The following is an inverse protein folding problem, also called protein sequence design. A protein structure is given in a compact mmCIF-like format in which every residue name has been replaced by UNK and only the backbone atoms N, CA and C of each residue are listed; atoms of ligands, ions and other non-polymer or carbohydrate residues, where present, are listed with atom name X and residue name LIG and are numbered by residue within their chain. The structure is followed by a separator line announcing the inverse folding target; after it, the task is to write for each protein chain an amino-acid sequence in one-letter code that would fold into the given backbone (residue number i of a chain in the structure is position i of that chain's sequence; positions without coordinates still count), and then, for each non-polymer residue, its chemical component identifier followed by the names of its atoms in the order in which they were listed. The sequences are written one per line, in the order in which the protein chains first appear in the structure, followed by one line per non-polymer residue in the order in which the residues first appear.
data_IF_377815181035
#
_entry.id   IF_377815181035
#
_cell.length_a   1.000
_cell.length_b   1.000
_cell.length_c   1.000
_cell.angle_alpha   90.00
_cell.angle_beta   90.00
_cell.angle_gamma   90.00
#
_symmetry.space_group_name_H-M   'P 1'
#
loop_
_entity.id
_entity.type
_entity.pdbx_description
1 polymer ?
#
# COMPACT_ATOMS: atom_id res chain seq x y z
N UNK A 1 1.03 -12.32 -2.03
CA UNK A 1 1.18 -12.04 -0.97
C UNK A 1 -0.09 -12.69 0.36
N UNK A 2 -0.33 -13.35 1.49
CA UNK A 2 -0.87 -13.61 2.00
C UNK A 2 -0.75 -13.02 3.57
N UNK A 3 -2.10 -12.39 3.53
CA UNK A 3 -2.51 -11.30 4.37
C UNK A 3 -3.29 -12.23 5.70
N UNK A 4 -3.20 -11.41 6.95
CA UNK A 4 -3.45 -12.25 8.18
C UNK A 4 -5.35 -12.58 8.45
N UNK A 5 -5.19 -13.33 9.03
CA UNK A 5 -6.32 -13.32 9.48
C UNK A 5 -6.98 -12.09 10.33
N UNK A 6 -8.38 -11.42 10.02
CA UNK A 6 -8.39 -9.80 10.37
C UNK A 6 -7.79 -8.89 9.74
N UNK A 7 -7.05 -8.76 8.62
CA UNK A 7 -6.85 -7.40 7.52
C UNK A 7 -7.58 -7.69 6.66
N UNK A 8 -7.85 -6.22 6.03
CA UNK A 8 -8.64 -6.36 5.13
C UNK A 8 -8.12 -5.29 3.94
N UNK A 9 -8.57 -6.07 2.91
CA UNK A 9 -8.58 -5.30 1.46
C UNK A 9 -9.41 -5.10 0.72
N UNK A 10 -9.35 -3.97 0.23
CA UNK A 10 -10.74 -3.47 -0.48
C UNK A 10 -10.27 -2.72 -1.69
N UNK A 11 -10.81 -2.73 -2.93
CA UNK A 11 -10.72 -1.66 -3.76
C UNK A 11 -11.40 0.07 -3.02
N UNK A 12 -10.28 1.03 -3.44
CA UNK A 12 -11.28 1.89 -3.16
C UNK A 12 -11.48 2.74 -3.85
N UNK A 13 -11.87 4.21 -3.58
CA UNK A 13 -13.11 5.17 -4.52
C UNK A 13 -13.25 4.85 -5.40
N UNK A 14 -12.29 4.70 -6.72
CA UNK A 14 -11.89 4.93 -8.04
C UNK A 14 -11.11 3.23 -8.53
N UNK A 15 -11.40 3.76 -9.77
CA UNK A 15 -10.13 2.70 -10.90
C UNK A 15 -9.63 1.82 -10.39
N UNK A 16 -8.08 1.74 -10.29
CA UNK A 16 -7.40 1.28 -10.17
C UNK A 16 -6.69 0.85 -8.64
N UNK A 17 -7.49 1.67 -7.76
CA UNK A 17 -7.01 2.04 -6.48
C UNK A 17 -7.25 0.75 -5.11
N UNK A 18 -6.66 0.42 -4.33
CA UNK A 18 -6.39 -0.40 -3.42
C UNK A 18 -6.23 0.22 -1.94
N UNK A 19 -7.17 -0.07 -0.82
CA UNK A 19 -6.55 0.11 0.40
C UNK A 19 -6.87 -1.31 1.01
N UNK A 20 -5.28 -1.62 2.12
CA UNK A 20 -5.22 -2.40 2.96
C UNK A 20 -5.15 -2.07 4.26
N UNK A 21 -5.90 -2.26 5.24
CA UNK A 21 -5.58 -2.19 6.86
C UNK A 21 -5.20 -3.23 7.50
N UNK A 22 -3.90 -3.04 7.73
CA UNK A 22 -3.27 -4.01 9.02
C UNK A 22 -3.84 -3.81 10.45
N UNK A 23 -4.33 -4.91 10.81
CA UNK A 23 -4.51 -4.58 12.65
C UNK A 23 -3.21 -4.84 13.10
N UNK A 24 -3.09 -4.26 14.47
CA UNK A 24 -2.22 -4.41 15.32
C UNK A 24 -0.87 -4.46 14.90
N UNK A 25 -0.46 -3.46 13.89
CA UNK A 25 0.37 -3.88 12.99
C UNK A 25 1.68 -2.82 12.94
N UNK A 26 2.72 -2.51 13.64
CA UNK A 26 3.46 -1.48 13.70
C UNK A 26 3.88 -0.70 12.47
N UNK A 27 4.09 1.15 12.14
CA UNK A 27 4.32 1.28 10.48
C UNK A 27 5.50 0.38 10.02
N UNK A 28 6.45 0.02 10.36
CA UNK A 28 7.44 -0.33 9.62
C UNK A 28 7.29 -1.96 9.34
N UNK A 29 6.24 -2.61 9.92
CA UNK A 29 6.10 -3.85 9.07
C UNK A 29 4.86 -3.76 8.54
N UNK A 30 4.19 -2.91 8.61
CA UNK A 30 2.96 -2.25 7.59
C UNK A 30 3.66 -1.94 6.25
N UNK A 31 4.84 -1.26 6.12
CA UNK A 31 6.03 -1.09 5.35
C UNK A 31 6.24 -2.44 4.39
N UNK A 32 7.16 -3.18 5.19
CA UNK A 32 7.67 -4.54 5.13
C UNK A 32 6.66 -5.22 4.12
N UNK A 33 5.36 -5.26 4.41
CA UNK A 33 4.13 -6.10 3.74
C UNK A 33 3.63 -5.23 2.47
N UNK A 34 3.94 -3.60 2.68
CA UNK A 34 3.84 -3.11 1.21
C UNK A 34 4.79 -3.39 0.19
N UNK A 35 6.19 -3.67 0.90
CA UNK A 35 6.78 -3.93 -0.15
C UNK A 35 7.02 -5.22 -0.34
N UNK A 36 6.22 -6.20 0.01
CA UNK A 36 6.46 -7.52 -0.25
C UNK A 36 5.21 -7.68 -1.47
N UNK A 37 4.09 -6.75 -1.43
CA UNK A 37 2.88 -6.69 -2.30
C UNK A 37 3.23 -6.16 -3.45
N UNK A 38 4.65 -5.14 -3.79
CA UNK A 38 4.91 -4.53 -4.54
C UNK A 38 5.75 -5.40 -5.89
N UNK A 39 6.81 -6.27 -5.21
CA UNK A 39 7.57 -6.84 -5.71
C UNK A 39 6.72 -8.47 -6.26
N UNK A 40 5.77 -9.06 -5.08
CA UNK A 40 4.70 -10.20 -5.85
C UNK A 40 3.99 -9.34 -7.41
N UNK A 41 3.45 -8.35 -6.73
CA UNK A 41 2.87 -7.59 -8.58
C UNK A 41 3.72 -7.41 -9.51
N UNK A 42 4.91 -6.97 -9.22
CA UNK A 42 5.86 -6.63 -10.17
C UNK A 42 6.36 -7.79 -11.07
N UNK A 43 6.89 -9.06 -10.30
CA UNK A 43 7.15 -10.75 -10.69
C UNK A 43 5.75 -11.20 -11.10
N UNK A 44 4.91 -11.27 -10.65
CA UNK A 44 3.71 -11.84 -11.22
C UNK A 44 3.14 -10.89 -12.76
N UNK A 45 3.21 -9.79 -12.93
CA UNK A 45 3.23 -8.72 -13.84
C UNK A 45 4.05 -8.88 -15.17
N UNK A 46 5.26 -10.01 -15.00
CA UNK A 46 6.39 -9.67 -15.84
C UNK A 46 6.22 -10.93 -17.09
N UNK A 47 5.12 -11.34 -17.03
CA UNK A 47 4.54 -12.87 -17.54
C UNK A 47 3.64 -12.22 -18.43
N UNK A 48 3.19 -10.97 -18.23
CA UNK A 48 1.80 -10.61 -18.95
C UNK A 48 2.22 -9.97 -20.26
N UNK A 49 1.49 -9.76 -21.10
CA UNK A 49 1.42 -8.71 -22.48
C UNK A 49 1.89 -7.26 -21.98
N UNK A 50 1.56 -7.04 -20.93
CA UNK A 50 1.86 -5.53 -20.53
C UNK A 50 2.01 -5.51 -18.79
N UNK A 51 3.39 -5.40 -18.46
CA UNK A 51 3.51 -5.77 -17.26
C UNK A 51 3.36 -4.70 -16.47
N UNK A 52 2.72 -4.51 -15.18
CA UNK A 52 2.06 -3.75 -14.32
C UNK A 52 2.77 -3.73 -12.98
N UNK A 53 3.11 -2.64 -12.65
CA UNK A 53 3.51 -2.18 -11.13
C UNK A 53 2.39 -1.43 -10.03
N UNK A 54 2.81 -1.63 -8.83
CA UNK A 54 2.33 -0.48 -7.78
C UNK A 54 2.77 0.45 -7.04
N UNK A 55 2.70 1.48 -6.89
CA UNK A 55 2.96 2.19 -6.11
C UNK A 55 2.15 1.93 -4.50
N UNK A 56 2.65 2.43 -3.64
CA UNK A 56 2.25 1.81 -2.20
C UNK A 56 2.43 3.21 -1.43
N UNK A 57 1.39 4.07 -0.66
CA UNK A 57 1.53 4.79 0.36
C UNK A 57 1.29 4.19 1.58
N UNK A 58 2.26 3.79 3.01
CA UNK A 58 1.95 3.85 4.18
C UNK A 58 1.66 4.78 5.08
N UNK A 59 0.95 4.83 6.46
CA UNK A 59 -0.03 5.17 7.43
C UNK A 59 0.84 4.47 8.49
N UNK A 60 0.78 4.49 9.78
CA UNK A 60 0.92 3.87 10.72
C UNK A 60 0.04 5.04 11.83
N UNK A 61 -0.73 3.98 13.03
CA UNK A 61 -0.99 4.65 14.20
C UNK A 61 -0.30 4.09 15.37
N UNK A 62 0.19 5.12 16.28
CA UNK A 62 -0.12 6.25 16.26
C UNK A 62 0.50 7.62 15.49
N UNK A 63 1.29 6.85 14.90
CA UNK A 63 2.47 7.81 14.29
C UNK A 63 2.02 8.74 12.78
N UNK A 64 1.07 8.91 12.33
CA UNK A 64 0.46 9.14 11.82
C UNK A 64 -0.96 9.53 12.24
N UNK A 65 -1.40 9.75 12.98
CA UNK A 65 -2.59 10.22 13.85
C UNK A 65 -3.41 8.81 14.25
N UNK A 66 -4.33 9.11 14.92
CA UNK A 66 -5.42 8.44 15.69
C UNK A 66 -6.50 7.88 15.42
N UNK A 67 -7.31 9.02 14.10
CA UNK A 67 -8.16 8.52 13.43
C UNK A 67 -7.98 8.07 11.98
N UNK A 68 -9.22 7.79 11.47
CA UNK A 68 -9.26 7.29 9.71
C UNK A 68 -8.69 8.25 9.05
N UNK A 69 -9.54 9.63 9.06
CA UNK A 69 -9.07 10.55 8.14
C UNK A 69 -7.86 10.74 7.95
N UNK A 70 -6.99 11.12 9.19
CA UNK A 70 -5.51 11.51 9.69
C UNK A 70 -4.46 10.29 8.63
N UNK A 71 -5.02 8.69 9.09
CA UNK A 71 -4.51 7.65 8.22
C UNK A 71 -4.40 7.39 6.96
N UNK A 72 -5.99 7.72 6.43
CA UNK A 72 -5.93 7.93 4.96
C UNK A 72 -5.48 8.97 3.92
N UNK A 73 -5.02 10.26 4.48
CA UNK A 73 -4.57 11.13 4.40
C UNK A 73 -3.34 10.81 4.11
N UNK A 74 -2.54 10.32 5.35
CA UNK A 74 -1.12 10.56 5.27
C UNK A 74 -0.81 9.28 3.96
N UNK A 75 -1.41 8.24 3.91
CA UNK A 75 -1.24 7.12 3.27
C UNK A 75 -1.24 7.80 1.80
N UNK A 76 -2.16 8.44 1.17
CA UNK A 76 -2.57 8.81 0.34
C UNK A 76 -1.67 10.05 -0.12
N UNK A 77 -1.10 10.95 1.08
CA UNK A 77 0.41 11.93 0.27
C UNK A 77 1.59 11.02 -0.08
N UNK A 78 2.04 9.50 0.90
CA UNK A 78 2.66 8.51 0.52
C UNK A 78 2.76 8.37 -0.66
N UNK A 79 1.53 7.77 -1.24
CA UNK A 79 1.67 7.13 -2.36
C UNK A 79 1.52 8.70 -3.93
N UNK A 80 1.06 9.36 -3.50
CA UNK A 80 1.39 10.16 -4.18
C UNK A 80 2.82 10.72 -4.66
N UNK A 81 3.07 10.97 -3.12
CA UNK A 81 5.11 11.16 -3.30
C UNK A 81 5.76 9.89 -3.95
N UNK A 82 5.67 8.39 -3.89
CA UNK A 82 5.40 7.32 -4.61
C UNK A 82 5.63 7.54 -6.11
N UNK A 83 4.22 7.96 -6.08
CA UNK A 83 3.85 8.22 -7.82
C UNK A 83 4.91 9.45 -8.65
N UNK A 84 5.13 10.32 -7.88
CA UNK A 84 6.06 11.68 -8.41
C UNK A 84 7.31 11.32 -8.38
N UNK A 85 8.10 10.44 -7.76
CA UNK A 85 9.01 10.12 -7.78
C UNK A 85 9.83 8.75 -8.32
N UNK A 86 8.62 8.63 -9.64
CA UNK A 86 9.10 7.26 -10.25
C UNK A 86 8.54 6.55 -10.34
N UNK A 87 7.32 6.06 -9.80
CA UNK A 87 6.67 5.16 -8.97
C UNK A 87 7.26 3.87 -8.87
N UNK A 88 6.53 2.48 -8.71
CA UNK A 88 6.70 1.18 -8.29
C UNK A 88 8.11 1.00 -7.05
N UNK A 89 7.32 1.89 -6.13
CA UNK A 89 8.16 1.89 -4.62
C UNK A 89 6.84 2.29 -3.59
N UNK A 90 7.78 1.73 -2.58
CA UNK A 90 6.61 2.12 -1.13
C UNK A 90 7.07 3.45 0.04
N UNK A 91 6.39 4.11 0.02
CA UNK A 91 6.45 5.56 0.83
C UNK A 91 5.73 5.72 2.14
#
# INVERSE_FOLDING_TARGET
AQMREGDLAGRWMFGDEFLVLLKNTPRAKGALMAERIRRVICSHSNTWPIPVSVSIGVAGCPENGTDYAALIKTAEEANKTAKREGKNRVK
#
